data_IF_179382709664
#
_entry.id   IF_179382709664
#
_cell.length_a   1.000
_cell.length_b   1.000
_cell.length_c   1.000
_cell.angle_alpha   90.00
_cell.angle_beta   90.00
_cell.angle_gamma   90.00
#
_symmetry.space_group_name_H-M   'P 1'
#
loop_
_entity.id
_entity.type
_entity.pdbx_description
1 polymer ?
#
# COMPACT_ATOMS: atom_id res chain seq x y z
N UNK A 1 -15.20 -40.34 -101.90
CA UNK A 1 -15.40 -40.29 -100.85
C UNK A 1 -15.49 -39.59 -99.32
N UNK A 2 -16.10 -38.86 -98.94
CA UNK A 2 -15.83 -37.76 -98.15
C UNK A 2 -17.36 -38.06 -97.39
N UNK A 3 -16.59 -38.57 -95.53
CA UNK A 3 -16.91 -38.74 -94.22
C UNK A 3 -17.52 -37.90 -93.75
N UNK A 4 -18.97 -36.77 -93.48
CA UNK A 4 -19.32 -35.89 -92.60
C UNK A 4 -19.27 -36.43 -91.33
N UNK A 5 -18.73 -36.25 -90.63
CA UNK A 5 -19.10 -36.33 -89.07
C UNK A 5 -19.77 -34.82 -88.01
N UNK A 6 -20.89 -36.02 -88.17
CA UNK A 6 -21.95 -35.28 -87.21
C UNK A 6 -21.35 -34.74 -85.74
N UNK A 7 -21.40 -33.52 -85.25
CA UNK A 7 -21.12 -32.98 -83.51
C UNK A 7 -22.27 -32.87 -83.12
N UNK A 8 -22.76 -33.55 -81.95
CA UNK A 8 -23.92 -33.34 -81.50
C UNK A 8 -23.26 -32.31 -80.12
N UNK A 9 -24.49 -31.16 -80.51
CA UNK A 9 -23.55 -30.62 -79.06
C UNK A 9 -24.69 -30.60 -78.19
N UNK A 10 -24.18 -30.73 -76.80
CA UNK A 10 -24.90 -30.83 -75.21
C UNK A 10 -25.21 -29.79 -74.99
N UNK A 11 -26.62 -29.31 -74.44
CA UNK A 11 -26.27 -28.01 -73.64
C UNK A 11 -26.05 -28.78 -72.34
N UNK A 12 -24.97 -27.89 -71.32
CA UNK A 12 -25.25 -28.03 -69.72
C UNK A 12 -25.64 -27.30 -69.24
N UNK A 13 -26.69 -27.57 -68.50
CA UNK A 13 -27.42 -26.81 -67.62
C UNK A 13 -26.80 -25.98 -66.19
N UNK A 14 -26.49 -24.99 -66.51
CA UNK A 14 -25.65 -24.39 -64.99
C UNK A 14 -26.80 -24.41 -63.87
N UNK A 15 -26.98 -25.35 -63.15
CA UNK A 15 -28.05 -25.18 -62.31
C UNK A 15 -27.06 -24.15 -60.55
N UNK A 16 -27.31 -22.58 -60.61
CA UNK A 16 -27.00 -21.88 -59.81
C UNK A 16 -27.93 -21.91 -58.67
N UNK A 17 -27.35 -23.14 -57.48
CA UNK A 17 -27.99 -23.00 -56.40
C UNK A 17 -27.75 -21.27 -55.19
N UNK A 18 -28.47 -21.02 -54.64
CA UNK A 18 -28.43 -19.60 -54.08
C UNK A 18 -27.46 -20.64 -52.41
N UNK A 19 -26.02 -20.03 -52.66
CA UNK A 19 -25.63 -19.98 -51.27
C UNK A 19 -26.47 -19.78 -50.09
N UNK A 20 -26.89 -20.67 -49.28
CA UNK A 20 -26.98 -19.94 -48.15
C UNK A 20 -25.79 -19.33 -47.25
N UNK A 21 -25.43 -18.39 -47.26
CA UNK A 21 -24.62 -18.03 -45.86
C UNK A 21 -25.13 -18.13 -44.49
N UNK A 22 -24.97 -19.90 -43.78
CA UNK A 22 -25.05 -19.61 -42.62
C UNK A 22 -24.23 -18.49 -41.98
N UNK A 23 -25.13 -17.35 -41.65
CA UNK A 23 -24.57 -16.38 -40.50
C UNK A 23 -23.85 -17.19 -39.14
N UNK A 24 -22.95 -18.05 -39.21
CA UNK A 24 -22.14 -18.21 -37.42
C UNK A 24 -22.76 -16.91 -36.93
N UNK A 25 -23.33 -17.11 -35.80
CA UNK A 25 -23.54 -16.56 -34.78
C UNK A 25 -22.26 -16.12 -33.86
N UNK A 26 -21.77 -14.40 -34.09
CA UNK A 26 -20.76 -14.14 -33.69
C UNK A 26 -20.66 -14.83 -31.86
N UNK A 27 -20.43 -15.77 -31.54
CA UNK A 27 -20.44 -15.80 -29.88
C UNK A 27 -18.88 -15.05 -29.86
N UNK A 28 -19.68 -13.79 -29.61
CA UNK A 28 -18.64 -12.80 -28.58
C UNK A 28 -18.40 -13.66 -27.35
N UNK A 29 -17.19 -14.35 -27.34
CA UNK A 29 -16.34 -14.57 -26.03
C UNK A 29 -16.04 -12.66 -25.58
N UNK A 30 -16.56 -12.40 -24.93
CA UNK A 30 -16.22 -11.51 -24.57
C UNK A 30 -14.77 -11.46 -24.14
N UNK A 31 -13.66 -10.63 -24.75
CA UNK A 31 -12.19 -10.40 -23.68
C UNK A 31 -12.60 -10.58 -22.64
N UNK A 32 -12.19 -11.07 -21.72
CA UNK A 32 -12.37 -11.61 -20.41
C UNK A 32 -11.24 -10.17 -20.04
N UNK A 33 -12.16 -8.93 -19.20
CA UNK A 33 -11.61 -7.70 -18.92
C UNK A 33 -10.76 -8.42 -17.57
N UNK A 34 -9.43 -7.88 -17.66
CA UNK A 34 -8.27 -8.14 -16.21
C UNK A 34 -7.68 -7.07 -15.66
N UNK A 35 -7.36 -6.60 -14.70
CA UNK A 35 -6.43 -6.15 -14.08
C UNK A 35 -5.24 -6.57 -13.31
N UNK A 36 -4.21 -6.36 -13.53
CA UNK A 36 -3.31 -6.51 -12.52
C UNK A 36 -2.66 -5.49 -11.52
N UNK A 37 -2.84 -5.73 -9.99
CA UNK A 37 -2.09 -4.85 -9.82
C UNK A 37 -1.13 -5.53 -8.46
N UNK A 38 -0.31 -4.49 -8.33
CA UNK A 38 1.02 -5.17 -7.01
C UNK A 38 0.30 -4.50 -5.77
N UNK A 39 0.61 -5.24 -4.40
CA UNK A 39 -0.06 -4.67 -3.28
C UNK A 39 0.52 -4.82 -2.57
N UNK A 40 1.48 -3.77 -1.86
CA UNK A 40 2.03 -3.64 -0.40
C UNK A 40 1.07 -3.84 0.74
N UNK A 41 -0.31 -3.56 0.73
CA UNK A 41 -1.24 -3.74 1.76
C UNK A 41 -1.02 -5.08 2.33
N UNK A 42 -1.42 -5.49 3.72
CA UNK A 42 -1.98 -6.37 3.93
C UNK A 42 -2.31 -7.44 3.68
N UNK A 43 -2.35 -8.30 2.75
CA UNK A 43 -3.19 -9.62 1.97
C UNK A 43 -4.65 -9.59 2.95
N UNK A 44 -4.52 -10.10 4.00
CA UNK A 44 -5.83 -10.19 5.06
C UNK A 44 -6.04 -8.68 5.23
N UNK A 45 -6.51 -7.53 5.01
CA UNK A 45 -7.02 -6.44 4.54
C UNK A 45 -7.50 -5.85 3.07
N UNK A 46 -6.15 -6.06 2.05
CA UNK A 46 -6.43 -5.72 0.79
C UNK A 46 -7.49 -7.13 -0.07
N UNK A 47 -7.12 -8.10 0.39
CA UNK A 47 -7.71 -9.27 -0.45
C UNK A 47 -9.59 -8.73 -0.53
N UNK A 48 -10.14 -9.30 0.56
CA UNK A 48 -11.80 -8.77 0.28
C UNK A 48 -12.34 -7.46 -0.21
N UNK A 49 -11.58 -6.81 -0.46
CA UNK A 49 -11.23 -4.71 -1.12
C UNK A 49 -11.76 -5.48 -2.30
N UNK A 50 -10.37 -6.41 -3.11
CA UNK A 50 -10.51 -6.58 -4.44
C UNK A 50 -11.23 -7.76 -4.94
N UNK A 51 -11.39 -8.49 -4.36
CA UNK A 51 -12.52 -9.75 -4.18
C UNK A 51 -13.97 -8.97 -4.57
N UNK A 52 -14.20 -8.06 -3.85
CA UNK A 52 -15.54 -7.82 -3.60
C UNK A 52 -16.07 -6.74 -5.23
N UNK A 53 -14.61 -6.03 -5.46
CA UNK A 53 -14.23 -5.53 -6.56
C UNK A 53 -14.64 -6.30 -8.14
N UNK A 54 -14.40 -7.29 -7.97
CA UNK A 54 -13.93 -8.51 -8.84
C UNK A 54 -15.63 -9.19 -9.11
N UNK A 55 -16.81 -9.40 -7.75
CA UNK A 55 -17.58 -9.18 -7.79
C UNK A 55 -18.34 -8.52 -8.42
N UNK A 56 -18.81 -7.15 -8.58
CA UNK A 56 -19.28 -6.24 -8.57
C UNK A 56 -18.78 -6.25 -10.20
N UNK A 57 -17.77 -5.93 -10.81
CA UNK A 57 -17.47 -5.32 -11.97
C UNK A 57 -17.53 -6.35 -12.81
N UNK A 58 -17.14 -7.64 -12.78
CA UNK A 58 -17.14 -8.70 -14.10
C UNK A 58 -15.50 -8.84 -13.97
N UNK A 59 -14.85 -7.34 -13.62
CA UNK A 59 -13.35 -8.23 -13.78
C UNK A 59 -12.51 -8.99 -13.27
N UNK A 60 -11.69 -9.77 -13.78
CA UNK A 60 -10.32 -10.41 -13.18
C UNK A 60 -9.46 -9.82 -12.57
N UNK A 61 -9.57 -9.92 -11.15
CA UNK A 61 -7.71 -9.09 -10.81
C UNK A 61 -6.99 -10.35 -10.48
N UNK A 62 -5.99 -9.34 -10.55
CA UNK A 62 -4.49 -10.79 -10.23
C UNK A 62 -3.94 -9.68 -9.39
N UNK A 63 -3.88 -9.65 -8.27
CA UNK A 63 -3.32 -9.27 -7.06
C UNK A 63 -1.96 -9.92 -7.15
N UNK A 64 -0.68 -9.28 -6.67
CA UNK A 64 0.49 -9.72 -6.97
C UNK A 64 0.65 -8.76 -5.23
N UNK A 65 1.20 -9.54 -4.46
CA UNK A 65 1.28 -9.45 -3.15
C UNK A 65 2.82 -8.94 -2.81
N UNK A 66 3.51 -8.45 -1.50
CA UNK A 66 4.25 -8.32 -1.34
C UNK A 66 4.71 -8.93 -0.41
N UNK A 67 5.75 -9.52 0.46
CA UNK A 67 6.30 -9.77 1.58
C UNK A 67 6.85 -9.22 2.97
N UNK A 68 6.60 -9.59 4.08
CA UNK A 68 7.10 -8.61 5.34
C UNK A 68 8.38 -8.59 4.95
N UNK A 69 9.17 -9.44 5.01
CA UNK A 69 10.96 -8.82 4.66
C UNK A 69 11.26 -7.69 3.76
N UNK A 70 10.35 -7.32 2.65
CA UNK A 70 10.39 -6.72 1.54
C UNK A 70 9.64 -5.40 1.43
N UNK A 71 8.98 -5.11 2.37
CA UNK A 71 7.83 -4.95 2.00
C UNK A 71 7.45 -3.06 1.31
N UNK A 72 6.37 -3.25 0.34
CA UNK A 72 6.52 -1.90 -0.13
C UNK A 72 7.97 -1.82 -1.10
N UNK A 73 9.19 -1.53 -0.49
CA UNK A 73 10.46 -1.39 -1.39
C UNK A 73 10.61 -2.70 -2.30
N UNK A 74 10.00 -4.23 -2.03
CA UNK A 74 10.45 -5.18 -3.10
C UNK A 74 9.60 -4.80 -4.24
N UNK A 75 8.25 -4.44 -4.28
CA UNK A 75 7.25 -4.35 -5.33
C UNK A 75 7.60 -2.97 -5.97
N UNK A 76 8.06 -2.32 -5.50
CA UNK A 76 8.38 -0.58 -5.98
C UNK A 76 9.67 -0.65 -6.75
N UNK A 77 10.83 -1.68 -5.95
CA UNK A 77 11.69 -2.24 -6.98
C UNK A 77 11.55 -3.18 -8.29
N UNK A 78 10.46 -3.82 -8.08
CA UNK A 78 10.16 -4.56 -8.98
C UNK A 78 9.42 -3.73 -9.93
N UNK A 79 8.93 -2.81 -9.70
CA UNK A 79 7.96 -1.87 -10.77
C UNK A 79 9.28 -1.00 -11.69
N UNK A 80 10.33 -0.47 -11.18
CA UNK A 80 11.49 0.24 -11.62
C UNK A 80 11.70 -1.14 -12.60
N UNK A 81 12.34 -2.05 -12.01
CA UNK A 81 12.75 -3.16 -13.36
C UNK A 81 12.16 -3.53 -14.26
N UNK A 82 10.67 -3.18 -14.19
CA UNK A 82 10.14 -3.67 -15.23
C UNK A 82 9.10 -2.22 -16.00
N UNK A 83 9.96 -1.44 -15.59
CA UNK A 83 9.19 -0.21 -16.54
C UNK A 83 9.47 -0.04 -17.72
N UNK A 84 9.92 -1.02 -18.36
CA UNK A 84 10.14 -0.99 -20.01
C UNK A 84 9.28 -1.69 -20.22
N UNK A 85 8.50 -2.34 -19.81
CA UNK A 85 7.64 -3.72 -20.23
C UNK A 85 7.28 -3.82 -18.86
N UNK A 86 6.41 -3.06 -18.11
CA UNK A 86 5.06 -3.11 -17.47
C UNK A 86 4.14 -4.51 -17.26
N UNK A 87 3.99 -4.86 -16.45
CA UNK A 87 3.09 -6.23 -15.78
C UNK A 87 1.93 -5.76 -14.95
N UNK A 88 2.09 -4.53 -14.48
CA UNK A 88 0.88 -4.30 -13.39
C UNK A 88 0.41 -2.91 -14.12
N UNK A 89 -0.94 -3.06 -13.87
CA UNK A 89 -1.62 -1.63 -14.37
C UNK A 89 -2.21 -0.87 -13.01
N UNK A 90 -2.02 -1.58 -11.89
CA UNK A 90 -2.29 -0.39 -10.15
C UNK A 90 -1.22 -1.64 -9.45
N UNK A 91 -0.91 0.31 -9.02
CA UNK A 91 -0.21 -0.08 -7.23
C UNK A 91 -0.58 0.35 -6.60
N UNK A 92 -0.82 -0.52 -5.48
CA UNK A 92 -1.47 0.21 -3.99
C UNK A 92 -0.26 -0.20 -2.67
N UNK A 93 0.51 0.86 -2.71
CA UNK A 93 1.15 1.01 -1.57
C UNK A 93 0.73 1.02 -0.50
N UNK A 94 1.68 0.68 1.14
CA UNK A 94 1.15 0.71 1.90
C UNK A 94 1.42 2.20 2.86
N UNK A 95 2.51 3.03 2.00
CA UNK A 95 3.34 3.83 2.41
C UNK A 95 3.99 5.21 1.17
N UNK A 96 3.38 6.27 1.21
CA UNK A 96 4.06 7.51 0.44
C UNK A 96 5.60 7.52 0.09
N UNK A 97 6.48 7.04 0.36
CA UNK A 97 7.86 7.47 -0.03
C UNK A 97 7.96 7.08 -1.28
N UNK A 98 7.70 5.22 -1.85
CA UNK A 98 8.17 4.87 -2.40
C UNK A 98 7.20 5.12 -3.71
N UNK A 99 6.43 5.63 -3.57
CA UNK A 99 5.00 6.17 -4.98
C UNK A 99 5.55 7.18 -4.96
N UNK A 100 6.30 8.02 -4.35
CA UNK A 100 6.63 9.28 -4.54
C UNK A 100 8.36 9.21 -5.57
N UNK A 101 9.11 8.13 -4.99
CA UNK A 101 10.15 7.83 -5.82
C UNK A 101 9.80 6.97 -7.04
N UNK A 102 8.73 6.21 -7.01
CA UNK A 102 8.28 5.82 -8.52
C UNK A 102 7.98 7.20 -9.51
N UNK A 103 7.09 7.96 -8.86
CA UNK A 103 6.95 9.02 -9.68
C UNK A 103 8.04 9.82 -10.38
N UNK A 104 9.40 10.17 -9.40
CA UNK A 104 10.47 10.47 -9.56
C UNK A 104 11.50 9.82 -10.91
N UNK A 105 11.21 8.36 -10.67
CA UNK A 105 11.54 7.52 -11.69
C UNK A 105 10.64 6.97 -12.67
N UNK A 106 9.63 7.99 -13.43
CA UNK A 106 8.42 7.92 -14.37
C UNK A 106 8.20 6.60 -14.94
N UNK A 107 7.84 5.72 -13.33
CA UNK A 107 7.04 4.33 -13.72
C UNK A 107 5.54 4.78 -13.12
N UNK A 108 5.31 5.62 -12.99
CA UNK A 108 3.81 6.12 -12.93
C UNK A 108 3.06 7.03 -14.00
N UNK A 109 1.58 7.20 -14.06
CA UNK A 109 1.07 7.39 -15.38
C UNK A 109 0.12 8.29 -14.38
N UNK A 110 -0.18 9.83 -14.34
CA UNK A 110 -1.31 10.80 -14.25
C UNK A 110 -2.59 10.05 -15.20
N UNK A 111 -3.49 10.21 -13.57
CA UNK A 111 -4.79 10.07 -13.53
C UNK A 111 -5.44 10.53 -12.35
N UNK A 112 -6.45 11.55 -12.60
CA UNK A 112 -7.17 11.84 -11.53
C UNK A 112 -8.32 11.17 -11.26
N UNK A 113 -8.70 10.39 -10.33
CA UNK A 113 -10.23 9.91 -10.45
C UNK A 113 -10.96 10.65 -9.81
N UNK A 114 -12.05 10.57 -10.24
CA UNK A 114 -13.71 11.38 -9.87
C UNK A 114 -13.77 10.58 -8.41
N UNK A 115 -13.55 9.55 -7.89
CA UNK A 115 -13.37 9.11 -6.11
C UNK A 115 -12.65 9.86 -5.40
N UNK A 116 -11.75 10.72 -6.50
CA UNK A 116 -10.82 10.90 -5.25
C UNK A 116 -11.58 12.71 -4.80
N UNK A 117 -13.10 13.01 -5.04
CA UNK A 117 -13.53 14.04 -4.35
C UNK A 117 -13.76 14.29 -2.96
N UNK A 118 -13.44 14.96 -2.12
CA UNK A 118 -13.29 14.93 -0.88
C UNK A 118 -12.28 14.56 -0.15
N UNK A 119 -11.17 14.08 -0.28
CA UNK A 119 -9.69 13.85 -0.09
C UNK A 119 -9.19 14.70 0.43
N UNK A 120 -8.23 14.66 1.32
CA UNK A 120 -7.68 16.33 1.75
C UNK A 120 -6.86 16.45 0.47
N UNK A 121 -6.51 18.33 0.12
CA UNK A 121 -5.36 18.27 -1.13
C UNK A 121 -3.64 17.79 -0.98
N UNK A 122 -3.56 18.12 0.44
CA UNK A 122 -2.40 17.59 0.56
C UNK A 122 -2.16 16.10 0.71
N UNK A 123 -3.07 15.07 0.20
CA UNK A 123 -2.90 13.61 -0.31
C UNK A 123 -3.40 13.01 -1.29
N UNK A 124 -3.05 14.37 -2.07
CA UNK A 124 -3.40 13.95 -3.81
C UNK A 124 -2.12 14.81 -4.16
N UNK A 125 -1.54 13.92 -5.09
CA UNK A 125 -0.14 14.83 -6.28
C UNK A 125 -0.74 15.59 -6.98
N UNK A 126 -0.55 16.55 -6.92
CA UNK A 126 -1.57 17.56 -7.97
C UNK A 126 -0.89 17.33 -9.28
N UNK A 127 0.29 16.66 -9.96
CA UNK A 127 -0.29 16.38 -10.89
C UNK A 127 -0.44 15.11 -11.01
N UNK A 128 -1.29 14.64 -10.52
CA UNK A 128 -2.18 12.86 -10.55
C UNK A 128 -1.17 11.71 -10.79
N UNK A 129 -0.29 12.14 -10.00
CA UNK A 129 0.32 10.61 -10.29
C UNK A 129 0.20 9.80 -9.20
N UNK A 130 -0.99 10.26 -8.19
CA UNK A 130 -0.83 9.40 -6.77
C UNK A 130 -1.65 10.12 -6.09
N UNK A 131 -2.76 9.14 -5.51
CA UNK A 131 -4.20 9.67 -4.64
C UNK A 131 -3.91 9.11 -3.27
N UNK A 132 -3.67 9.51 -2.10
CA UNK A 132 -3.72 9.10 -0.53
C UNK A 132 -5.32 8.36 -0.66
N UNK A 133 -5.68 7.39 0.32
CA UNK A 133 -6.97 6.99 0.82
C UNK A 133 -6.34 5.83 1.97
N UNK A 134 -7.29 5.91 2.95
CA UNK A 134 -7.73 5.06 4.43
C UNK A 134 -6.04 5.14 4.55
N UNK A 135 -5.90 5.60 6.26
CA UNK A 135 -4.80 5.95 6.53
C UNK A 135 -4.63 5.05 8.10
N UNK A 136 -3.58 5.25 8.42
CA UNK A 136 -3.07 4.28 9.47
C UNK A 136 -2.36 5.38 10.30
N UNK A 137 -1.67 5.03 11.59
CA UNK A 137 -0.73 5.91 12.49
C UNK A 137 0.60 5.27 13.06
N UNK A 138 1.18 5.32 12.92
CA UNK A 138 2.76 4.87 13.59
C UNK A 138 2.57 5.44 15.10
N UNK A 139 2.49 3.94 16.17
CA UNK A 139 2.20 4.22 17.09
C UNK A 139 3.30 3.39 18.10
N UNK A 140 3.36 3.70 19.33
CA UNK A 140 4.09 3.15 20.70
C UNK A 140 3.04 1.98 21.05
N UNK A 141 3.28 0.49 20.66
CA UNK A 141 2.35 -0.27 21.37
C UNK A 141 3.41 -0.68 23.06
N UNK A 142 2.47 -1.12 24.13
CA UNK A 142 3.28 -2.06 25.29
C UNK A 142 2.48 -2.60 25.90
N UNK A 143 3.01 -3.57 26.50
CA UNK A 143 2.72 -4.37 27.19
C UNK A 143 2.01 -3.96 28.64
N UNK A 144 0.95 -4.08 28.44
CA UNK A 144 -0.32 -3.72 29.66
C UNK A 144 -0.03 -4.47 31.08
N UNK A 145 0.72 -5.53 31.26
CA UNK A 145 1.33 -6.68 32.18
C UNK A 145 2.57 -5.78 32.89
N UNK A 146 3.40 -5.37 31.72
CA UNK A 146 4.57 -5.00 32.15
C UNK A 146 4.92 -3.32 32.01
N UNK A 147 4.26 -2.60 31.71
CA UNK A 147 4.17 -1.57 31.67
C UNK A 147 2.79 -0.72 32.16
N UNK A 148 3.03 0.49 32.90
CA UNK A 148 1.53 1.15 33.85
C UNK A 148 1.19 2.05 32.15
N UNK A 149 -0.10 2.38 32.11
CA UNK A 149 -0.30 3.74 31.01
C UNK A 149 0.65 4.78 31.30
N UNK A 150 0.67 5.56 32.59
CA UNK A 150 1.16 6.58 33.06
C UNK A 150 2.88 6.67 32.63
N UNK A 151 3.40 5.26 32.56
CA UNK A 151 5.13 5.03 32.31
C UNK A 151 5.39 5.07 30.89
N UNK A 152 4.40 4.99 29.66
CA UNK A 152 4.29 4.45 28.66
C UNK A 152 5.34 5.80 27.69
N UNK A 153 6.05 5.22 26.83
CA UNK A 153 6.66 6.06 26.23
C UNK A 153 5.71 7.27 25.41
N UNK A 154 5.98 8.38 25.55
CA UNK A 154 4.80 9.45 24.68
C UNK A 154 5.67 10.06 23.23
N UNK A 155 6.51 10.27 23.45
CA UNK A 155 7.62 10.10 21.87
C UNK A 155 8.39 9.41 21.59
N UNK A 156 8.43 9.12 20.10
CA UNK A 156 9.53 8.25 19.47
C UNK A 156 10.85 8.41 20.50
N UNK A 157 11.26 9.59 20.52
CA UNK A 157 12.50 9.95 21.32
C UNK A 157 12.90 9.10 22.48
N UNK A 158 11.67 8.66 23.30
CA UNK A 158 11.77 7.92 24.67
C UNK A 158 11.93 6.85 24.19
N UNK A 159 11.70 6.02 23.38
CA UNK A 159 12.18 4.38 22.98
C UNK A 159 13.82 4.69 23.24
N UNK A 160 14.61 5.79 23.52
CA UNK A 160 16.11 5.80 23.60
C UNK A 160 16.48 6.30 25.08
N UNK A 161 15.72 5.86 25.75
CA UNK A 161 15.50 6.33 27.59
C UNK A 161 16.29 4.88 27.85
N UNK A 162 17.37 4.69 28.64
CA UNK A 162 18.10 4.42 29.18
C UNK A 162 17.51 2.79 30.43
N UNK A 163 16.19 3.61 31.08
CA UNK A 163 15.09 3.27 31.53
C UNK A 163 14.13 1.74 30.49
N UNK A 164 14.35 1.93 28.94
CA UNK A 164 14.29 0.48 28.19
C UNK A 164 15.08 -0.36 27.70
N UNK A 165 16.04 0.22 28.38
CA UNK A 165 17.52 -1.33 27.88
C UNK A 165 16.74 -2.68 27.96
N UNK A 166 17.83 -2.70 26.10
CA UNK A 166 16.92 -4.82 26.00
C UNK A 166 15.29 -4.71 26.07
N UNK A 167 14.21 -3.49 25.99
CA UNK A 167 13.22 -3.60 25.87
C UNK A 167 12.08 -3.18 24.85
N UNK A 168 12.73 -2.92 23.97
CA UNK A 168 12.37 -2.39 22.98
C UNK A 168 12.52 -2.86 21.19
N UNK A 169 11.60 -2.63 20.95
CA UNK A 169 11.71 -3.55 19.31
C UNK A 169 11.09 -2.44 18.27
N UNK A 170 12.03 -2.84 17.11
CA UNK A 170 11.45 -1.64 15.53
C UNK A 170 11.08 -2.71 14.93
N UNK A 171 10.41 -2.48 14.02
CA UNK A 171 10.45 -3.13 12.40
C UNK A 171 11.99 -2.58 11.78
N UNK A 172 12.90 -3.79 10.99
CA UNK A 172 14.26 -2.68 10.05
C UNK A 172 13.29 -1.51 9.62
N UNK A 173 14.24 -0.80 9.37
CA UNK A 173 14.20 0.67 9.07
C UNK A 173 14.46 0.65 7.61
N UNK A 174 14.94 -0.14 7.07
CA UNK A 174 14.90 -0.54 5.53
C UNK A 174 13.34 -0.65 4.72
N UNK A 175 12.30 -1.42 5.16
CA UNK A 175 11.22 -1.53 4.73
C UNK A 175 10.17 -0.77 4.89
N UNK A 176 9.03 -0.86 4.40
CA UNK A 176 7.50 -0.52 5.21
C UNK A 176 7.36 0.67 5.31
N UNK A 177 6.17 0.58 6.17
CA UNK A 177 6.01 2.25 6.99
C UNK A 177 7.18 2.50 8.29
N UNK A 178 7.74 1.54 8.62
CA UNK A 178 9.14 2.13 9.41
C UNK A 178 9.92 2.96 8.29
N UNK A 179 10.65 2.43 7.09
CA UNK A 179 11.30 3.27 6.19
C UNK A 179 11.18 4.83 5.94
N UNK A 180 9.99 4.87 5.98
CA UNK A 180 9.21 6.06 5.41
C UNK A 180 9.06 6.77 6.97
N UNK A 181 9.19 6.36 8.02
CA UNK A 181 8.93 7.03 9.19
C UNK A 181 9.75 7.70 9.35
N UNK A 182 11.10 7.23 9.78
CA UNK A 182 12.31 7.32 9.51
C UNK A 182 12.98 8.46 8.60
N UNK A 183 12.85 8.11 7.14
CA UNK A 183 12.94 9.36 5.88
C UNK A 183 12.48 10.14 6.66
N UNK A 184 11.09 10.64 6.91
CA UNK A 184 10.28 11.37 7.38
C UNK A 184 10.99 12.73 8.97
N UNK A 185 11.16 11.14 9.74
CA UNK A 185 11.96 12.13 10.79
C UNK A 185 13.40 12.59 10.58
N UNK A 186 14.13 12.68 9.91
CA UNK A 186 15.56 12.44 9.32
C UNK A 186 15.16 13.68 8.68
N UNK A 187 14.15 13.98 7.51
CA UNK A 187 14.00 15.33 6.88
C UNK A 187 13.61 15.94 7.65
N UNK A 188 12.70 16.18 8.97
CA UNK A 188 12.43 16.70 10.49
C UNK A 188 13.38 17.42 10.87
N UNK A 189 14.20 16.41 11.50
CA UNK A 189 14.76 16.90 12.90
C UNK A 189 16.35 16.76 12.15
N UNK A 190 17.10 16.53 11.10
CA UNK A 190 17.93 16.50 10.64
C UNK A 190 18.69 15.33 11.26
N UNK A 191 20.32 15.02 10.38
CA UNK A 191 20.77 14.02 10.86
C UNK A 191 21.47 13.67 11.47
N UNK A 192 22.32 14.81 12.36
CA UNK A 192 22.83 14.77 13.31
C UNK A 192 21.81 14.12 15.29
N UNK A 193 20.96 14.55 15.06
CA UNK A 193 19.85 14.04 15.81
C UNK A 193 19.06 12.93 15.87
N UNK A 194 18.92 12.31 14.68
CA UNK A 194 18.40 10.98 13.98
C UNK A 194 19.56 10.08 14.38
N UNK A 195 20.89 10.25 13.92
CA UNK A 195 21.81 9.08 14.17
C UNK A 195 22.21 9.39 15.51
N UNK A 196 22.34 10.48 16.72
CA UNK A 196 22.58 9.88 17.75
C UNK A 196 21.24 9.77 18.35
N UNK A 197 19.90 9.32 18.12
CA UNK A 197 19.00 8.81 18.60
C UNK A 197 18.96 7.28 17.95
N UNK A 198 19.43 7.03 16.84
CA UNK A 198 19.63 5.67 16.22
C UNK A 198 21.03 4.80 17.06
N UNK A 199 22.07 5.65 17.52
CA UNK A 199 23.31 4.72 18.09
C UNK A 199 22.59 4.86 19.25
N UNK A 200 21.76 5.37 20.30
CA UNK A 200 21.51 5.21 21.74
C UNK A 200 20.44 4.31 21.41
N UNK A 201 19.70 4.17 20.85
CA UNK A 201 18.58 2.61 20.81
C UNK A 201 19.33 1.41 20.49
N UNK A 202 20.71 1.31 19.62
CA UNK A 202 21.99 0.39 19.41
C UNK A 202 22.51 0.16 20.73
N UNK A 203 22.74 1.16 21.72
CA UNK A 203 23.55 1.04 22.46
C UNK A 203 22.66 0.71 23.69
N UNK A 204 21.51 0.85 24.06
CA UNK A 204 20.05 0.34 24.60
C UNK A 204 19.76 -1.41 24.19
N UNK A 205 20.52 -1.71 23.12
CA UNK A 205 20.08 -3.44 22.68
C UNK A 205 18.65 -3.53 22.12
N UNK A 206 18.31 -2.38 21.14
CA UNK A 206 16.91 -2.30 20.65
C UNK A 206 16.95 -3.50 19.91
N UNK A 207 15.71 -4.43 20.00
CA UNK A 207 15.91 -5.25 18.72
C UNK A 207 15.15 -4.98 17.52
N UNK A 208 15.95 -5.07 16.09
CA UNK A 208 15.63 -5.21 14.75
C UNK A 208 14.95 -6.22 14.47
N UNK A 209 13.60 -6.53 13.82
CA UNK A 209 12.65 -7.72 13.54
C UNK A 209 12.07 -7.29 11.94
N UNK A 210 11.68 -8.42 11.34
CA UNK A 210 11.93 -8.57 10.21
C UNK A 210 10.07 -7.32 10.13
N UNK A 211 9.12 -7.47 10.85
CA UNK A 211 8.32 -6.55 10.38
C UNK A 211 7.51 -5.90 11.63
N UNK A 212 6.30 -5.13 11.12
CA UNK A 212 5.94 -4.51 12.48
C UNK A 212 4.96 -5.22 13.20
N UNK A 213 4.00 -6.83 12.55
CA UNK A 213 3.70 -7.40 13.15
C UNK A 213 4.43 -8.91 14.00
N UNK A 214 5.77 -8.54 14.05
CA UNK A 214 6.81 -8.80 14.76
C UNK A 214 6.86 -8.35 15.76
N UNK A 215 7.33 -6.87 15.65
CA UNK A 215 7.33 -5.94 16.82
C UNK A 215 5.94 -6.44 17.55
N UNK A 216 4.59 -6.32 17.02
CA UNK A 216 2.98 -6.35 18.04
C UNK A 216 3.94 -7.72 18.82
N UNK A 217 4.05 -9.48 18.49
CA UNK A 217 3.89 -10.13 18.83
C UNK A 217 5.08 -10.22 19.82
N UNK A 218 6.52 -9.94 19.96
CA UNK A 218 7.26 -9.62 20.98
C UNK A 218 7.00 -9.05 22.16
N UNK A 219 6.40 -7.60 21.93
CA UNK A 219 5.44 -6.87 22.91
C UNK A 219 4.23 -7.59 23.23
N UNK A 220 3.71 -8.77 22.81
CA UNK A 220 2.08 -9.23 23.67
C UNK A 220 3.24 -10.43 24.37
N UNK A 221 4.02 -11.02 23.68
CA UNK A 221 4.56 -12.21 24.97
C UNK A 221 5.86 -11.40 25.87
N UNK A 222 5.55 -10.24 25.97
CA UNK A 222 6.44 -9.91 26.92
C UNK A 222 8.19 -9.55 27.13
N UNK A 223 8.78 -9.84 25.41
CA UNK A 223 9.85 -10.30 24.95
C UNK A 223 10.27 -8.94 24.95
N UNK A 224 9.42 -7.98 24.76
CA UNK A 224 9.97 -6.42 24.48
C UNK A 224 8.80 -5.63 25.19
N UNK A 225 9.13 -4.68 26.32
CA UNK A 225 8.23 -3.96 27.22
C UNK A 225 7.16 -3.32 26.08
N UNK A 226 8.20 -2.50 24.82
CA UNK A 226 7.64 -1.57 24.13
C UNK A 226 7.82 -2.37 23.17
N UNK A 227 7.28 -1.00 22.04
CA UNK A 227 7.65 -1.31 20.38
C UNK A 227 6.95 -0.30 19.63
N UNK A 228 7.41 0.22 18.50
CA UNK A 228 7.32 1.13 17.73
C UNK A 228 6.50 0.33 16.27
N UNK A 229 5.15 0.57 16.16
CA UNK A 229 4.42 -0.53 15.24
C UNK A 229 3.54 0.26 14.57
N UNK A 230 2.13 -0.39 13.95
CA UNK A 230 1.24 0.41 13.13
C UNK A 230 -0.09 0.28 14.49
N UNK A 231 -1.51 0.79 13.92
CA UNK A 231 -2.62 1.15 14.49
C UNK A 231 -3.15 -0.50 14.55
N UNK A 232 -3.54 -0.93 12.75
CA UNK A 232 -3.60 -2.49 12.18
C UNK A 232 -2.99 -3.37 12.92
N UNK A 233 -1.90 -3.63 13.54
CA UNK A 233 -1.46 -4.54 14.29
C UNK A 233 -1.60 -4.57 15.45
N UNK A 234 -1.36 -3.33 16.46
CA UNK A 234 -2.24 -3.34 17.44
C UNK A 234 -3.39 -3.42 17.67
N UNK A 235 -4.34 -3.47 16.74
CA UNK A 235 -5.73 -3.42 16.59
C UNK A 235 -6.01 -5.40 16.69
N UNK A 236 -5.07 -5.94 15.78
CA UNK A 236 -5.37 -7.20 15.66
C UNK A 236 -5.08 -8.30 16.93
N UNK A 237 -4.28 -7.32 17.99
CA UNK A 237 -3.92 -8.20 19.08
C UNK A 237 -4.99 -7.24 20.36
N UNK A 238 -5.52 -6.77 20.09
CA UNK A 238 -6.58 -5.93 20.84
C UNK A 238 -7.53 -6.65 20.90
N UNK A 239 -8.23 -6.79 19.62
CA UNK A 239 -9.64 -8.11 19.38
C UNK A 239 -9.58 -9.32 19.45
N UNK A 240 -8.18 -9.96 20.07
CA UNK A 240 -7.40 -11.52 20.09
C UNK A 240 -7.78 -11.22 21.58
N UNK A 241 -7.82 -9.96 22.58
CA UNK A 241 -7.64 -9.73 24.10
C UNK A 241 -6.40 -10.26 24.64
N UNK A 242 -5.51 -9.49 23.70
CA UNK A 242 -3.79 -9.66 24.29
C UNK A 242 -3.65 -8.65 25.10
N UNK A 243 -2.66 -8.81 25.94
CA UNK A 243 -2.11 -7.50 27.06
C UNK A 243 -1.41 -6.24 26.14
N UNK A 244 -1.67 -5.50 25.24
CA UNK A 244 -1.40 -4.67 24.99
C UNK A 244 -1.81 -3.72 24.55
N UNK A 245 -1.46 -2.78 24.64
CA UNK A 245 -1.68 -1.15 24.30
C UNK A 245 -1.01 -0.37 23.35
N UNK A 246 -1.99 1.32 22.93
CA UNK A 246 -1.15 1.71 22.42
C UNK A 246 -1.05 3.35 22.52
N UNK A 247 0.03 4.15 22.42
CA UNK A 247 0.29 5.43 22.55
C UNK A 247 0.58 6.19 21.40
N UNK A 248 -0.07 7.19 21.08
CA UNK A 248 0.02 8.08 19.65
C UNK A 248 1.20 8.78 20.01
N UNK A 249 2.46 9.02 19.32
CA UNK A 249 3.50 9.49 19.92
C UNK A 249 3.55 11.06 19.43
N UNK A 250 4.15 11.85 20.03
CA UNK A 250 4.12 13.34 19.78
C UNK A 250 3.29 13.80 19.67
N UNK A 251 2.51 13.73 20.04
CA UNK A 251 1.02 14.90 20.35
C UNK A 251 0.97 16.00 20.27
N UNK A 252 1.92 16.57 21.03
CA UNK A 252 2.20 17.73 21.54
C UNK A 252 3.49 18.26 20.85
N UNK A 253 4.13 17.30 20.25
CA UNK A 253 5.60 17.61 19.32
C UNK A 253 5.53 17.86 18.10
N UNK A 254 6.02 16.51 17.87
CA UNK A 254 6.25 17.10 15.93
C UNK A 254 5.07 16.66 15.30
N UNK A 255 3.54 16.02 15.87
CA UNK A 255 2.51 15.19 15.44
C UNK A 255 2.73 13.85 15.15
N UNK A 256 1.64 13.88 15.70
CA UNK A 256 1.04 11.99 15.69
C UNK A 256 1.29 11.37 14.17
N UNK A 257 2.57 10.53 13.67
CA UNK A 257 2.97 9.90 11.67
C UNK A 257 1.62 9.40 11.48
N UNK A 258 0.50 9.74 10.64
CA UNK A 258 -0.26 9.44 10.04
C UNK A 258 0.14 9.08 8.80
N UNK A 259 0.14 7.76 7.81
CA UNK A 259 0.45 6.96 6.60
C UNK A 259 -0.71 7.15 5.66
N UNK A 260 -1.04 7.59 5.10
CA UNK A 260 -2.43 6.73 3.85
C UNK A 260 -1.71 5.91 3.19
N UNK A 261 -2.27 4.88 2.67
CA UNK A 261 -1.89 3.70 1.43
C UNK A 261 -2.16 5.15 0.14
N UNK A 262 -1.31 4.82 -0.64
CA UNK A 262 -1.20 5.47 -2.12
C UNK A 262 -1.88 4.35 -3.07
N UNK A 263 -2.49 5.27 -4.03
CA UNK A 263 -2.79 4.16 -5.36
C UNK A 263 -2.58 5.11 -6.87
N UNK A 264 -1.91 4.31 -7.57
CA UNK A 264 -1.39 5.07 -8.19
C UNK A 264 -1.41 4.16 -9.81
N UNK A 265 -1.36 4.67 -10.89
CA UNK A 265 -1.95 4.05 -12.36
C UNK A 265 -0.27 3.35 -12.22
N UNK A 266 0.14 2.52 -13.27
CA UNK A 266 1.54 2.65 -14.03
C UNK A 266 1.48 2.94 -15.26
N UNK A 267 3.02 3.81 -15.64
CA UNK A 267 2.99 3.78 -17.11
C UNK A 267 3.46 2.79 -17.82
N UNK A 268 2.44 2.76 -19.08
CA UNK A 268 2.43 1.98 -20.19
C UNK A 268 1.71 0.40 -19.18
N UNK A 269 0.72 0.47 -18.29
CA UNK A 269 -0.39 -0.50 -18.20
C UNK A 269 -0.58 -1.10 -18.93
N UNK A 270 -0.84 -2.55 -18.90
CA UNK A 270 -0.83 -3.62 -20.18
C UNK A 270 -2.85 -3.31 -20.19
N UNK A 271 -3.72 -2.65 -18.88
CA UNK A 271 -5.28 -2.55 -19.07
C UNK A 271 -5.32 -1.37 -18.49
N UNK A 272 -4.77 -0.24 -18.97
CA UNK A 272 -5.14 0.89 -18.40
C UNK A 272 -6.77 1.51 -18.51
N UNK A 273 -7.55 1.38 -18.90
CA UNK A 273 -8.87 1.13 -18.62
C UNK A 273 -8.89 0.74 -17.56
N UNK A 274 -9.16 -1.09 -17.35
CA UNK A 274 -9.55 -1.99 -15.89
C UNK A 274 -8.65 -0.87 -14.98
N UNK A 275 -7.50 -0.63 -14.94
CA UNK A 275 -6.37 0.01 -14.02
C UNK A 275 -7.18 1.65 -13.50
N UNK A 276 -7.71 2.08 -14.67
CA UNK A 276 -8.41 3.65 -13.72
C UNK A 276 -9.42 3.36 -12.97
N UNK A 277 -10.67 2.46 -13.54
CA UNK A 277 -11.73 1.68 -12.66
C UNK A 277 -11.70 0.85 -11.59
N UNK A 278 -10.56 0.32 -11.63
CA UNK A 278 -10.27 -0.39 -10.03
C UNK A 278 -9.43 0.58 -9.20
N UNK A 279 -9.00 2.08 -9.63
CA UNK A 279 -8.32 3.38 -9.05
C UNK A 279 -9.89 4.10 -8.56
N UNK A 280 -10.76 4.03 -8.84
CA UNK A 280 -11.77 4.78 -8.87
C UNK A 280 -12.54 3.98 -7.55
N UNK A 281 -12.68 2.45 -8.13
CA UNK A 281 -13.23 1.49 -6.97
C UNK A 281 -12.46 1.89 -5.67
N UNK A 282 -11.25 1.56 -5.73
CA UNK A 282 -10.30 1.52 -3.85
C UNK A 282 -10.19 3.50 -3.36
N UNK A 283 -10.59 4.09 -4.20
CA UNK A 283 -10.40 5.38 -3.99
C UNK A 283 -12.19 5.67 -3.66
N UNK A 284 -13.14 4.59 -3.81
CA UNK A 284 -14.50 5.22 -3.14
C UNK A 284 -14.58 4.96 -1.68
N UNK A 285 -15.71 5.75 -1.14
CA UNK A 285 -15.63 6.23 0.36
C UNK A 285 -16.31 4.88 1.01
N UNK A 286 -16.96 3.69 0.24
CA UNK A 286 -17.58 2.54 0.58
C UNK A 286 -16.12 1.72 0.42
N UNK A 287 -15.33 1.87 -0.21
CA UNK A 287 -14.17 0.91 0.41
C UNK A 287 -13.47 1.81 1.18
N UNK A 288 -12.83 2.85 1.83
CA UNK A 288 -12.83 3.67 3.34
C UNK A 288 -13.37 2.87 4.29
N UNK A 289 -14.61 2.75 4.45
CA UNK A 289 -15.82 2.70 5.25
C UNK A 289 -15.33 0.68 5.50
N UNK A 290 -15.83 0.22 4.68
CA UNK A 290 -14.76 -1.28 4.49
C UNK A 290 -13.49 -1.51 4.98
N UNK A 291 -12.04 -0.53 5.36
CA UNK A 291 -11.05 -0.50 5.85
C UNK A 291 -11.36 -0.14 7.28
N UNK A 292 -12.00 1.07 7.04
CA UNK A 292 -12.23 1.75 9.01
C UNK A 292 -13.06 0.51 9.75
N UNK A 293 -13.98 -0.54 9.27
CA UNK A 293 -14.87 -1.27 9.60
C UNK A 293 -13.82 -3.00 9.91
N UNK A 294 -12.94 -3.13 9.17
CA UNK A 294 -12.28 -3.95 9.25
C UNK A 294 -11.55 -4.23 10.41
N UNK A 295 -10.66 -5.57 10.50
CA UNK A 295 -9.17 -5.38 11.48
C UNK A 295 -8.04 -4.21 11.01
N UNK A 296 -8.31 -4.31 10.04
CA UNK A 296 -6.98 -3.31 9.47
C UNK A 296 -7.34 -1.62 10.52
N UNK A 297 -8.61 -1.38 11.11
CA UNK A 297 -8.98 -0.16 11.95
C UNK A 297 -8.43 1.13 10.55
N UNK A 298 -8.47 1.13 9.53
CA UNK A 298 -7.82 2.49 8.93
C UNK A 298 -9.05 3.69 8.76
N UNK A 299 -8.07 4.99 9.01
CA UNK A 299 -8.48 5.97 9.33
C UNK A 299 -9.15 6.72 7.60
N UNK A 300 -10.16 6.73 7.62
CA UNK A 300 -11.01 7.23 6.06
C UNK A 300 -10.51 8.92 6.15
N UNK A 301 -10.26 8.99 4.78
CA UNK A 301 -9.57 10.46 4.71
C UNK A 301 -10.79 10.96 3.77
N UNK A 302 -12.12 10.37 3.17
CA UNK A 302 -13.06 11.38 3.15
C UNK A 302 -13.43 12.18 3.67
N UNK A 303 -14.14 13.40 3.71
CA UNK A 303 -15.11 13.66 4.88
C UNK A 303 -16.45 13.05 4.78
N UNK A 304 -17.23 12.65 6.27
CA UNK A 304 -18.09 12.38 6.72
C UNK A 304 -18.03 10.68 6.71
N UNK A 305 -17.19 9.75 6.49
CA UNK A 305 -16.91 8.24 6.44
C UNK A 305 -16.78 8.27 8.24
N UNK A 306 -17.16 7.32 8.41
CA UNK A 306 -16.87 7.25 10.16
C UNK A 306 -15.87 6.51 10.30
N UNK A 307 -15.15 6.68 10.71
CA UNK A 307 -13.63 5.79 11.46
C UNK A 307 -13.56 4.64 12.31
N UNK A 308 -12.92 3.98 12.27
CA UNK A 308 -12.72 3.04 13.81
C UNK A 308 -13.35 3.15 14.66
N UNK A 309 -13.88 2.57 15.57
CA UNK A 309 -14.37 2.70 17.03
C UNK A 309 -13.23 3.10 17.75
N UNK A 310 -12.60 2.10 17.64
CA UNK A 310 -11.35 1.98 18.97
C UNK A 310 -10.43 3.25 18.45
N UNK A 311 -10.50 3.95 17.22
CA UNK A 311 -9.20 4.82 16.75
C UNK A 311 -9.78 6.28 17.10
N UNK A 312 -9.22 7.42 17.72
CA UNK A 312 -9.45 8.66 17.69
C UNK A 312 -9.82 9.50 16.32
N UNK A 313 -10.44 10.23 15.91
CA UNK A 313 -10.77 10.65 14.67
C UNK A 313 -9.35 11.80 15.06
N UNK A 314 -9.19 12.23 13.54
CA UNK A 314 -7.95 12.21 12.74
C UNK A 314 -8.06 14.33 13.23
N UNK A 315 -8.72 14.81 13.45
CA UNK A 315 -9.28 16.21 14.36
C UNK A 315 -9.12 16.10 15.61
N UNK A 316 -9.09 14.47 16.18
CA UNK A 316 -8.80 15.30 17.61
C UNK A 316 -7.24 15.68 18.31
N UNK A 317 -6.57 14.76 17.46
CA UNK A 317 -4.88 15.35 17.37
C UNK A 317 -4.23 15.82 16.50
N UNK A 318 -2.61 16.94 16.87
CA UNK A 318 -1.69 17.36 15.64
C UNK A 318 -0.98 15.86 15.33
N UNK A 319 -1.19 15.65 13.22
CA UNK A 319 -0.88 14.91 12.60
C UNK A 319 0.26 15.63 12.84
N UNK A 320 1.53 14.84 12.05
CA UNK A 320 2.77 15.10 11.53
C UNK A 320 2.58 15.63 10.21
N UNK A 321 2.90 17.18 10.46
CA UNK A 321 3.64 17.91 8.82
C UNK A 321 4.67 17.03 8.14
N UNK A 322 4.41 16.28 6.98
CA UNK A 322 4.82 15.57 6.48
C UNK A 322 5.17 16.21 4.72
N UNK A 323 6.09 16.15 4.14
CA UNK A 323 7.06 16.12 3.31
C UNK A 323 7.34 15.17 2.76
N UNK A 324 6.11 14.94 1.78
CA UNK A 324 6.97 13.43 0.67
C UNK A 324 7.36 13.29 -0.05
N UNK A 325 7.97 14.45 -0.57
CA UNK A 325 8.91 14.58 -1.56
C UNK A 325 10.22 14.60 -0.99
N UNK A 326 10.71 15.49 0.53
CA UNK A 326 11.71 15.35 0.94
C UNK A 326 12.00 14.10 1.49
N UNK A 327 11.49 13.54 2.01
CA UNK A 327 11.25 12.16 2.83
C UNK A 327 11.36 11.42 1.59
N UNK A 328 11.25 11.22 0.53
CA UNK A 328 11.79 10.23 -0.52
C UNK A 328 12.65 10.53 -1.29
N UNK A 329 13.29 12.04 -1.23
CA UNK A 329 14.71 12.61 -1.76
C UNK A 329 15.85 11.58 -0.80
N UNK A 330 15.23 11.12 0.48
CA UNK A 330 16.27 10.87 1.16
C UNK A 330 15.98 9.36 1.77
N UNK A 331 15.39 8.53 1.41
CA UNK A 331 15.14 7.33 2.24
C UNK A 331 16.18 6.52 1.62
N UNK A 332 16.91 6.40 0.43
CA UNK A 332 17.55 5.11 0.08
C UNK A 332 18.82 5.68 0.96
N UNK A 333 19.15 7.12 1.13
CA UNK A 333 20.44 7.40 1.96
C UNK A 333 19.81 7.31 3.18
N UNK A 334 19.06 7.23 3.66
CA UNK A 334 18.57 7.69 5.35
C UNK A 334 18.61 5.64 5.57
N UNK A 335 18.28 5.13 4.71
CA UNK A 335 18.10 3.56 5.08
C UNK A 335 19.86 2.91 5.32
N UNK A 336 20.44 3.09 4.34
CA UNK A 336 21.74 2.66 4.33
C UNK A 336 22.87 3.07 5.50
N UNK A 337 22.61 4.69 5.60
CA UNK A 337 22.78 4.91 6.86
C UNK A 337 22.44 4.36 8.30
N UNK A 338 21.04 3.69 8.26
CA UNK A 338 20.38 3.23 9.82
C UNK A 338 21.14 1.54 9.34
N UNK A 339 21.21 1.47 8.32
CA UNK A 339 21.56 0.06 7.98
C UNK A 339 23.67 -0.09 8.83
N UNK A 340 24.17 0.44 8.51
CA UNK A 340 25.56 1.14 8.92
C UNK A 340 25.09 1.49 11.00
N UNK A 341 24.85 2.24 11.02
CA UNK A 341 24.34 2.57 12.47
C UNK A 341 23.71 1.41 13.36
N UNK A 342 22.85 0.64 12.85
CA UNK A 342 22.28 -0.62 13.66
C UNK A 342 22.81 -1.70 13.41
N UNK A 343 24.16 -1.92 12.16
CA UNK A 343 24.30 -3.21 12.20
C UNK A 343 23.30 -4.43 11.17
N UNK A 344 22.97 -4.22 10.89
CA UNK A 344 21.89 -4.57 9.31
C UNK A 344 22.66 -5.24 8.30
#
# INVERSE_FOLDING_TARGET
>A
MRLFAHRLIVPVLVVVLPGMACRRPDSGAGETRTVTIYVSTDRVFSEPVLREYERRSGVTVNPVYDTEETKSTGLANRLVAERSRPQADVFWSNEPVRTVVLKSRNVLAPYTSPSADGIPSGLVDPDGYWTGFSARMRVIAYNTKLVMPAEAPTSVFDLADPKWRGQVAIADPRFGSTSFHVAALYAMAGDQKMDNFFRRLKENGVRVVDGNSVVRDLVVRGEAKVGLTDTDDVNVALEDGQPIAMVLPDREGLGVPVMPNMVSLIAGAPHPVEGRLLIDYLLSADVERQLAQSEAVQIPLHRGVQGPRNMPPIDTFKPMTLDYAAAAARVDDVTNRLAAILGL
#
